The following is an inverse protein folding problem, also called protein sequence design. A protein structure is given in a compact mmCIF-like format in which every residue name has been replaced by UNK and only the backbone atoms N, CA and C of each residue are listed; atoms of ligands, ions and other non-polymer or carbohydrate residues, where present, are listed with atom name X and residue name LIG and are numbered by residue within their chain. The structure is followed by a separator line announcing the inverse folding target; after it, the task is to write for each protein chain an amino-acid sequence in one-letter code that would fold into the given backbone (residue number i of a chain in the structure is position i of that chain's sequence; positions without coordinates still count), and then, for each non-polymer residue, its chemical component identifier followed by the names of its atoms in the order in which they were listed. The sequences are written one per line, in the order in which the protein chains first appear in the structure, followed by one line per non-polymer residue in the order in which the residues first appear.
data_IF_217289852934
#
_entry.id   IF_217289852934
#
_cell.length_a   1.000
_cell.length_b   1.000
_cell.length_c   1.000
_cell.angle_alpha   90.00
_cell.angle_beta   90.00
_cell.angle_gamma   90.00
#
_symmetry.space_group_name_H-M   'P 1'
#
loop_
_entity.id
_entity.type
_entity.pdbx_description
1 polymer ?
#
# COMPACT_ATOMS: atom_id res chain seq x y z
N UNK A 1 20.62 16.37 10.84
CA UNK A 1 19.91 15.59 9.54
C UNK A 1 19.03 16.15 8.89
N UNK A 2 18.76 16.82 8.20
CA UNK A 2 16.97 17.41 7.28
C UNK A 2 16.55 16.57 7.57
N UNK A 3 15.36 16.29 8.00
CA UNK A 3 14.20 15.28 7.71
C UNK A 3 13.38 15.60 6.10
N UNK A 4 13.38 14.35 5.59
CA UNK A 4 12.74 15.00 4.27
C UNK A 4 11.31 14.52 4.18
N UNK A 5 10.72 15.48 4.70
CA UNK A 5 9.01 15.40 4.80
C UNK A 5 8.53 14.05 3.80
N UNK A 6 8.75 14.61 2.10
CA UNK A 6 7.93 13.46 1.19
C UNK A 6 8.59 12.13 1.18
N UNK A 7 9.94 11.51 2.15
CA UNK A 7 9.98 10.56 2.35
C UNK A 7 9.26 9.56 3.72
N UNK A 8 9.07 10.61 4.48
CA UNK A 8 8.34 10.41 5.56
C UNK A 8 6.85 10.05 5.23
N UNK A 9 6.36 10.86 4.32
CA UNK A 9 4.91 10.75 4.06
C UNK A 9 4.74 9.16 2.78
N UNK A 10 6.09 8.78 1.59
CA UNK A 10 5.81 7.75 1.47
C UNK A 10 5.70 6.29 2.69
N UNK A 11 6.70 6.43 3.63
CA UNK A 11 7.42 5.50 4.46
C UNK A 11 5.77 5.27 5.27
N UNK A 12 4.92 6.35 5.59
CA UNK A 12 4.36 6.33 6.43
C UNK A 12 2.89 5.51 5.39
N UNK A 13 2.63 6.02 4.03
CA UNK A 13 1.72 5.50 3.30
C UNK A 13 1.61 3.58 3.51
N UNK A 14 3.62 3.66 2.83
CA UNK A 14 3.62 1.88 2.82
C UNK A 14 3.05 1.05 4.11
N UNK A 15 3.74 1.82 5.19
CA UNK A 15 3.06 0.94 6.40
C UNK A 15 1.57 0.68 6.32
N UNK A 16 0.97 2.10 6.13
CA UNK A 16 -0.35 2.16 6.57
C UNK A 16 -0.99 0.65 5.37
N UNK A 17 -0.61 0.52 4.28
CA UNK A 17 -0.88 -0.11 3.08
C UNK A 17 -0.24 -1.65 3.24
N UNK A 18 1.00 -2.00 4.41
CA UNK A 18 1.23 -3.37 4.42
C UNK A 18 0.36 -4.41 4.58
N UNK A 19 -0.70 -4.11 5.47
CA UNK A 19 -1.39 -5.12 6.39
C UNK A 19 -2.63 -5.82 4.88
N UNK A 20 -2.61 -4.84 4.24
CA UNK A 20 -3.57 -5.10 3.19
C UNK A 20 -3.16 -5.82 1.60
N UNK A 21 -2.23 -5.81 1.53
CA UNK A 21 -0.88 -5.74 0.25
C UNK A 21 -1.26 -7.34 0.21
N UNK A 22 -0.95 -7.99 1.21
CA UNK A 22 -1.44 -9.87 0.87
C UNK A 22 -2.83 -9.88 0.27
N UNK A 23 -3.99 -9.68 1.15
CA UNK A 23 -5.20 -9.42 0.66
C UNK A 23 -5.66 -8.90 -0.84
N UNK A 24 -4.40 -8.04 -1.22
CA UNK A 24 -4.99 -7.73 -2.04
C UNK A 24 -4.35 -8.36 -3.51
N UNK A 25 -3.37 -9.12 -3.12
CA UNK A 25 -2.00 -10.04 -3.69
C UNK A 25 -3.35 -11.28 -4.54
N UNK A 26 -3.92 -11.69 -3.08
CA UNK A 26 -4.73 -12.75 -3.14
C UNK A 26 -6.08 -12.32 -4.48
N UNK A 27 -6.71 -10.92 -4.16
CA UNK A 27 -8.08 -10.64 -4.65
C UNK A 27 -7.57 -11.03 -6.11
N UNK A 28 -6.29 -10.35 -6.44
CA UNK A 28 -5.83 -10.46 -7.86
C UNK A 28 -6.19 -12.18 -8.33
N UNK A 29 -5.24 -12.35 -8.29
CA UNK A 29 -5.27 -14.27 -8.33
C UNK A 29 -6.75 -14.97 -8.46
N UNK A 30 -7.37 -14.44 -7.63
CA UNK A 30 -8.96 -14.74 -7.89
C UNK A 30 -9.49 -13.87 -9.41
N UNK A 31 -8.92 -12.86 -9.68
CA UNK A 31 -9.61 -12.44 -10.85
C UNK A 31 -9.05 -12.83 -12.26
N UNK A 32 -7.37 -13.03 -12.51
CA UNK A 32 -7.03 -13.91 -12.53
C UNK A 32 -7.20 -15.47 -13.13
N UNK A 33 -7.81 -16.00 -12.42
CA UNK A 33 -8.38 -17.33 -12.40
C UNK A 33 -9.59 -17.48 -13.00
N UNK A 34 -10.87 -16.38 -12.21
CA UNK A 34 -11.54 -16.10 -13.28
C UNK A 34 -12.01 -15.66 -14.63
N UNK A 35 -10.96 -14.64 -15.12
CA UNK A 35 -10.92 -14.57 -16.59
C UNK A 35 -10.48 -15.79 -17.29
N UNK A 36 -9.43 -16.66 -16.46
CA UNK A 36 -8.70 -17.75 -17.82
C UNK A 36 -10.38 -18.70 -17.22
N UNK A 37 -10.37 -18.88 -16.77
CA UNK A 37 -12.32 -20.13 -16.41
C UNK A 37 -12.79 -19.28 -17.70
N UNK A 38 -13.48 -18.28 -17.55
CA UNK A 38 -14.37 -18.06 -18.34
C UNK A 38 -14.32 -17.43 -19.56
N UNK A 39 -12.59 -17.30 -20.02
CA UNK A 39 -12.05 -17.12 -21.97
C UNK A 39 -11.78 -18.93 -21.81
N UNK A 40 -11.74 -20.01 -21.39
CA UNK A 40 -11.48 -21.14 -21.73
C UNK A 40 -13.03 -21.77 -21.39
N UNK A 41 -14.11 -21.14 -21.32
CA UNK A 41 -15.30 -22.04 -21.69
C UNK A 41 -16.03 -20.91 -22.66
N UNK A 42 -15.55 -19.80 -23.54
CA UNK A 42 -16.35 -19.19 -24.08
C UNK A 42 -15.78 -19.29 -25.85
N UNK A 43 -15.50 -20.34 -26.03
CA UNK A 43 -14.55 -21.02 -26.98
C UNK A 43 -15.20 -19.78 -28.52
N UNK A 44 -15.66 -19.01 -28.67
CA UNK A 44 -16.43 -18.19 -29.90
C UNK A 44 -15.74 -17.39 -30.33
N UNK A 45 -14.72 -16.21 -29.91
CA UNK A 45 -14.07 -14.95 -30.40
C UNK A 45 -12.90 -14.71 -30.32
N UNK A 46 -11.92 -15.39 -30.99
CA UNK A 46 -10.87 -15.14 -31.36
C UNK A 46 -10.10 -13.19 -30.65
N UNK A 47 -11.17 -12.37 -31.00
CA UNK A 47 -10.83 -11.27 -30.41
C UNK A 47 -10.79 -11.39 -28.53
N UNK A 48 -11.56 -11.76 -28.29
CA UNK A 48 -12.08 -11.96 -26.67
C UNK A 48 -10.72 -12.93 -26.01
N UNK A 49 -10.22 -13.54 -26.56
CA UNK A 49 -9.04 -14.17 -26.11
C UNK A 49 -7.81 -13.46 -25.73
N UNK A 50 -7.56 -12.14 -26.72
CA UNK A 50 -6.49 -11.57 -26.77
C UNK A 50 -6.86 -10.83 -25.89
N UNK A 51 -7.63 -10.37 -25.95
CA UNK A 51 -7.96 -9.46 -24.39
C UNK A 51 -7.66 -10.18 -23.20
N UNK A 52 -8.66 -11.01 -22.66
CA UNK A 52 -8.40 -11.81 -21.65
C UNK A 52 -6.81 -11.97 -21.47
N UNK A 53 -6.38 -12.20 -22.13
CA UNK A 53 -4.69 -12.12 -22.16
C UNK A 53 -3.96 -11.03 -22.05
N UNK A 54 -4.42 -10.28 -22.45
CA UNK A 54 -3.69 -8.73 -22.16
C UNK A 54 -4.24 -8.33 -21.13
N UNK A 55 -5.76 -8.71 -20.40
CA UNK A 55 -5.88 -8.20 -18.88
C UNK A 55 -5.16 -9.01 -17.68
N UNK A 56 -4.87 -10.49 -18.79
CA UNK A 56 -4.50 -11.22 -17.32
C UNK A 56 -2.56 -10.79 -16.79
N UNK A 57 -2.27 -10.47 -18.03
CA UNK A 57 -0.69 -9.55 -18.16
C UNK A 57 -0.76 -8.64 -17.02
N UNK A 58 -1.75 -7.58 -17.35
CA UNK A 58 -1.84 -6.64 -16.73
C UNK A 58 -1.79 -7.21 -15.24
N UNK A 59 -3.08 -7.65 -14.60
CA UNK A 59 -3.30 -8.44 -13.55
C UNK A 59 -2.17 -8.60 -12.65
N UNK A 60 -1.31 -9.56 -13.54
CA UNK A 60 -0.19 -10.20 -12.92
C UNK A 60 1.19 -9.04 -12.80
N UNK A 61 1.49 -8.11 -13.66
CA UNK A 61 2.03 -6.94 -13.44
C UNK A 61 2.12 -6.16 -12.16
N UNK A 62 0.53 -6.36 -12.20
CA UNK A 62 0.24 -5.22 -10.92
C UNK A 62 -0.06 -5.67 -9.48
N UNK A 63 0.11 -7.79 -9.64
CA UNK A 63 0.44 -8.40 -8.37
C UNK A 63 1.75 -8.36 -8.26
N UNK A 64 2.64 -8.25 -9.29
CA UNK A 64 4.20 -8.46 -8.63
C UNK A 64 4.47 -7.39 -7.73
N UNK A 65 4.26 -6.21 -8.55
CA UNK A 65 4.35 -4.31 -7.86
C UNK A 65 3.39 -4.61 -6.57
N UNK A 66 2.82 -5.23 -6.25
CA UNK A 66 2.14 -5.26 -4.89
C UNK A 66 3.02 -6.48 -4.01
N UNK A 67 3.39 -7.09 -4.16
CA UNK A 67 4.49 -7.97 -3.70
C UNK A 67 5.88 -7.60 -3.39
N UNK A 68 6.25 -7.00 -4.77
CA UNK A 68 7.46 -6.05 -4.33
C UNK A 68 7.35 -5.09 -3.49
N UNK A 69 6.29 -4.45 -2.97
CA UNK A 69 6.29 -3.37 -1.95
C UNK A 69 6.23 -3.86 -0.38
N UNK A 70 5.32 -5.21 -0.65
CA UNK A 70 5.19 -5.58 0.94
C UNK A 70 7.03 -6.12 1.42
N UNK A 71 8.12 -6.89 -0.02
CA UNK A 71 9.41 -6.86 0.62
C UNK A 71 10.23 -5.66 0.60
N UNK A 72 10.51 -4.47 0.08
CA UNK A 72 10.52 -3.53 0.25
C UNK A 72 9.99 -2.97 1.65
N UNK A 73 8.90 -3.00 2.10
CA UNK A 73 8.79 -2.64 3.46
C UNK A 73 9.18 -3.74 4.85
N UNK A 74 8.81 -4.72 4.51
CA UNK A 74 9.84 -5.81 5.03
C UNK A 74 11.24 -5.55 5.52
N UNK A 75 12.05 -5.21 4.04
CA UNK A 75 13.40 -4.95 4.39
C UNK A 75 14.01 -4.10 5.22
N UNK A 76 12.58 -2.63 4.91
CA UNK A 76 13.06 -1.03 5.98
C UNK A 76 13.03 -1.67 7.34
N UNK A 77 11.63 -2.29 7.73
CA UNK A 77 11.38 -2.83 8.69
C UNK A 77 12.91 -3.95 9.62
N UNK A 78 12.94 -4.21 8.77
CA UNK A 78 14.19 -5.28 9.46
C UNK A 78 15.40 -4.34 9.77
N UNK A 79 15.84 -3.40 9.62
CA UNK A 79 16.87 -3.04 9.44
C UNK A 79 16.45 -1.51 10.59
N UNK A 80 15.54 -1.42 11.88
CA UNK A 80 15.22 -0.88 12.60
C UNK A 80 15.64 -1.27 13.95
N UNK A 81 15.74 -0.48 14.43
CA UNK A 81 15.81 -0.70 15.85
C UNK A 81 15.15 -1.65 16.40
N UNK A 82 14.88 -2.31 17.53
CA UNK A 82 13.88 -3.13 18.48
C UNK A 82 12.91 -2.51 18.78
N UNK A 83 12.99 -1.33 19.73
CA UNK A 83 12.31 -0.12 19.77
C UNK A 83 11.58 0.28 19.05
N UNK A 84 11.82 0.68 17.82
CA UNK A 84 10.63 1.33 16.58
C UNK A 84 10.30 0.25 15.97
N UNK A 85 10.76 -1.04 15.69
CA UNK A 85 10.50 -2.16 14.94
C UNK A 85 9.20 -2.36 15.69
N UNK A 86 9.18 -2.57 16.84
CA UNK A 86 8.00 -2.99 18.17
C UNK A 86 6.90 -1.77 17.66
N UNK A 87 6.75 -0.50 17.67
CA UNK A 87 5.77 0.34 17.43
C UNK A 87 5.41 0.04 16.42
N UNK A 88 5.80 0.23 14.78
CA UNK A 88 5.60 -0.08 13.80
C UNK A 88 4.90 -1.04 13.77
N UNK A 89 5.45 -2.42 14.37
CA UNK A 89 4.53 -3.26 14.00
C UNK A 89 3.10 -3.25 14.55
N UNK A 90 3.37 -3.58 15.75
CA UNK A 90 1.87 -3.22 16.67
C UNK A 90 0.67 -1.98 15.94
N UNK A 91 1.32 -1.00 15.45
CA UNK A 91 0.86 0.13 15.15
C UNK A 91 0.02 -0.40 13.36
N UNK A 92 0.78 -0.91 12.45
CA UNK A 92 0.45 -1.16 11.24
C UNK A 92 0.39 -2.41 10.85
N UNK A 93 0.99 -3.87 11.77
CA UNK A 93 1.29 -5.02 10.81
C UNK A 93 -0.02 -5.83 11.80
N UNK A 94 -0.28 -5.48 13.40
CA UNK A 94 -0.91 -5.72 14.12
C UNK A 94 -2.68 -5.24 14.52
N UNK A 95 -2.47 -3.20 13.40
CA UNK A 95 -3.03 -2.87 13.59
C UNK A 95 -4.03 -2.05 14.84
N UNK A 96 -3.26 -2.77 16.17
CA UNK A 96 -3.63 -1.93 17.55
C UNK A 96 -4.07 -0.53 17.47
N UNK A 97 -5.21 -0.16 18.28
CA UNK A 97 -5.22 1.19 18.54
C UNK A 97 -4.34 1.54 19.70
N UNK A 98 -3.55 2.69 19.56
CA UNK A 98 -3.00 3.49 20.44
C UNK A 98 -3.00 2.87 21.74
N UNK A 99 -4.26 3.11 22.45
CA UNK A 99 -4.55 3.05 23.59
C UNK A 99 -3.72 1.57 23.81
N UNK A 100 -4.63 0.20 23.51
CA UNK A 100 -3.80 -0.74 23.84
C UNK A 100 -2.25 -1.02 23.38
N UNK A 101 -1.71 -0.66 22.43
CA UNK A 101 0.32 -0.20 22.77
C UNK A 101 0.53 0.82 24.11
N UNK A 102 -0.25 1.57 24.16
CA UNK A 102 0.44 2.84 25.07
C UNK A 102 0.13 0.84 26.54
N UNK A 103 -0.82 0.74 26.35
CA UNK A 103 -0.78 -0.77 27.83
C UNK A 103 -0.21 -1.87 27.35
N UNK A 104 -0.19 -2.46 26.48
CA UNK A 104 1.43 -3.10 25.99
C UNK A 104 2.62 -2.86 26.35
N UNK A 105 2.98 -1.67 26.22
CA UNK A 105 4.83 -1.61 26.11
C UNK A 105 4.68 -0.54 27.86
N UNK A 106 3.85 -0.15 27.85
CA UNK A 106 4.05 0.63 29.41
C UNK A 106 4.29 2.13 29.52
N UNK A 107 4.01 2.92 28.45
CA UNK A 107 4.29 4.02 28.15
C UNK A 107 3.38 5.34 27.98
N UNK A 108 3.55 6.41 28.26
CA UNK A 108 2.57 7.70 28.23
C UNK A 108 1.99 7.97 26.47
N UNK A 109 1.17 7.85 26.49
CA UNK A 109 0.23 8.12 25.11
C UNK A 109 1.64 9.84 24.21
N UNK A 110 1.52 10.57 24.87
CA UNK A 110 3.30 11.52 24.86
C UNK A 110 4.12 10.74 24.20
N UNK A 111 4.49 10.00 25.33
CA UNK A 111 6.01 8.95 24.68
C UNK A 111 5.59 8.13 23.93
N UNK A 112 4.45 7.66 22.98
CA UNK A 112 3.47 6.69 22.12
C UNK A 112 3.92 7.79 21.28
N UNK A 113 3.25 9.01 20.96
CA UNK A 113 2.81 9.60 19.59
C UNK A 113 4.28 9.94 19.12
N UNK A 114 5.21 10.48 20.15
CA UNK A 114 6.75 10.99 19.94
C UNK A 114 7.46 9.75 19.39
N UNK A 115 7.36 8.55 19.48
CA UNK A 115 7.90 7.30 19.52
C UNK A 115 7.70 6.95 18.25
N UNK A 116 6.39 6.94 17.66
CA UNK A 116 6.22 6.12 16.48
C UNK A 116 6.49 7.74 15.39
N UNK A 117 6.54 8.81 15.36
CA UNK A 117 6.97 9.29 14.89
C UNK A 117 8.58 9.28 14.25
N UNK A 118 9.49 9.30 15.33
CA UNK A 118 10.74 9.01 15.21
C UNK A 118 10.66 7.67 14.58
N UNK A 119 10.49 6.44 14.48
CA UNK A 119 10.15 5.31 14.07
C UNK A 119 9.98 5.37 12.57
N UNK A 120 8.72 6.13 12.14
CA UNK A 120 8.13 6.57 11.03
C UNK A 120 9.76 6.85 9.94
N UNK A 121 9.87 7.88 10.38
CA UNK A 121 11.25 8.50 10.02
C UNK A 121 12.33 7.97 9.92
N UNK A 122 13.07 7.09 10.86
CA UNK A 122 13.89 5.92 10.77
C UNK A 122 13.58 5.19 9.79
N UNK A 123 12.82 4.60 9.62
CA UNK A 123 11.69 3.52 8.59
C UNK A 123 12.34 4.09 7.53
N UNK A 124 11.61 5.53 6.81
CA UNK A 124 11.68 6.46 5.54
C UNK A 124 13.64 6.09 5.17
N UNK A 125 14.09 6.89 6.68
CA UNK A 125 15.71 6.58 6.55
C UNK A 125 16.26 5.50 5.36
N UNK A 126 15.78 4.31 6.13
CA UNK A 126 16.41 3.10 6.41
C UNK A 126 15.41 2.37 4.56
N UNK A 127 14.33 3.09 4.26
CA UNK A 127 14.16 2.93 2.77
C UNK A 127 14.80 3.69 0.97
N UNK A 128 15.57 4.78 1.78
CA UNK A 128 16.02 5.86 1.30
C UNK A 128 17.79 5.24 1.45
N UNK A 129 17.91 4.75 2.48
CA UNK A 129 19.57 3.71 2.40
C UNK A 129 19.82 2.26 0.79
N UNK A 130 18.47 2.04 0.88
CA UNK A 130 18.12 1.05 0.43
C UNK A 130 17.68 1.50 -1.53
N UNK A 131 17.46 2.61 -1.42
CA UNK A 131 17.67 3.69 -3.13
C UNK A 131 16.10 3.20 -3.12
N UNK A 132 15.25 3.05 -2.16
CA UNK A 132 13.88 3.81 -2.33
C UNK A 132 13.23 5.15 -1.89
N UNK A 133 13.82 5.66 -2.17
CA UNK A 133 13.18 7.32 -2.27
C UNK A 133 11.86 7.85 -2.56
N UNK A 134 11.26 8.78 -2.45
CA UNK A 134 10.37 9.78 -2.62
C UNK A 134 9.91 9.71 -4.35
N UNK A 135 11.15 10.10 -4.99
CA UNK A 135 11.09 9.93 -6.40
C UNK A 135 10.88 8.78 -7.36
N UNK A 136 11.45 7.75 -6.25
CA UNK A 136 11.03 6.50 -6.88
C UNK A 136 10.15 6.07 -6.59
N UNK A 137 9.45 5.94 -5.85
CA UNK A 137 7.98 5.65 -5.49
C UNK A 137 7.10 6.53 -6.10
N UNK A 138 7.44 7.86 -6.64
CA UNK A 138 6.43 8.17 -6.96
C UNK A 138 6.50 8.01 -8.94
N UNK A 139 7.71 7.58 -9.25
CA UNK A 139 8.01 6.83 -10.45
C UNK A 139 7.50 5.28 -10.42
N UNK A 140 8.06 4.58 -9.52
CA UNK A 140 7.32 3.31 -9.79
C UNK A 140 6.09 3.16 -9.51
N UNK A 141 5.15 3.58 -8.77
CA UNK A 141 3.75 3.60 -8.56
C UNK A 141 2.85 4.81 -9.53
N UNK A 142 3.21 5.04 -10.50
CA UNK A 142 3.08 6.12 -11.01
C UNK A 142 1.29 5.56 -11.80
N UNK A 143 1.54 4.10 -12.02
CA UNK A 143 0.04 3.98 -12.64
C UNK A 143 -0.70 3.54 -11.77
N UNK A 144 -0.60 3.12 -10.11
CA UNK A 144 -1.11 3.16 -9.26
C UNK A 144 -2.15 4.01 -8.57
N UNK A 145 -3.71 4.50 -8.92
CA UNK A 145 -3.93 5.70 -8.56
C UNK A 145 -4.30 5.72 -7.25
N UNK A 146 -4.73 4.43 -6.66
CA UNK A 146 -5.18 4.04 -5.48
C UNK A 146 -3.78 4.44 -4.10
N UNK A 147 -2.73 3.99 -4.96
CA UNK A 147 -1.78 4.19 -3.68
C UNK A 147 -1.85 5.94 -3.60
N UNK A 148 -1.54 6.75 -4.92
CA UNK A 148 -1.18 7.92 -4.69
C UNK A 148 -2.42 8.26 -4.02
N UNK A 149 -3.78 8.37 -4.39
CA UNK A 149 -4.99 8.49 -3.38
C UNK A 149 -4.40 8.29 -1.82
N UNK A 150 -4.02 7.26 -1.48
CA UNK A 150 -3.90 7.27 0.20
C UNK A 150 -2.87 8.20 0.37
N UNK A 151 -1.48 8.36 -0.08
CA UNK A 151 -0.90 9.64 -0.44
C UNK A 151 -0.82 10.60 -0.16
N UNK A 152 -1.44 11.41 -1.06
CA UNK A 152 -2.48 12.65 -0.38
C UNK A 152 -3.56 12.72 0.42
N UNK A 153 -4.00 11.58 0.66
CA UNK A 153 -4.64 11.37 2.08
C UNK A 153 -4.14 11.64 3.52
N UNK A 154 -2.91 11.01 3.28
CA UNK A 154 -2.20 10.79 4.67
C UNK A 154 -1.47 12.31 4.76
N UNK A 155 -0.73 13.12 3.72
CA UNK A 155 -0.81 14.44 3.33
C UNK A 155 -1.23 15.39 4.20
N UNK A 156 -3.27 15.20 3.24
CA UNK A 156 -3.70 16.20 3.84
C UNK A 156 -4.28 16.14 5.48
N UNK A 157 -4.45 15.07 5.84
CA UNK A 157 -4.41 14.27 7.24
C UNK A 157 -3.67 14.95 8.20
N UNK A 158 -2.54 14.76 7.50
CA UNK A 158 -0.97 15.44 8.28
C UNK A 158 -1.21 16.77 8.16
N UNK A 159 -1.22 17.65 7.72
CA UNK A 159 -2.02 19.05 7.77
C UNK A 159 -3.31 19.81 8.56
N UNK A 160 -4.34 18.70 8.48
CA UNK A 160 -5.46 18.89 9.64
C UNK A 160 -5.13 17.91 10.54
N UNK A 161 -4.39 18.88 12.26
CA UNK A 161 -3.96 18.12 13.15
C UNK A 161 -5.19 17.83 13.79
N UNK A 162 -6.84 17.62 13.51
CA UNK A 162 -7.87 17.58 13.99
C UNK A 162 -8.69 16.46 13.41
N UNK A 163 -8.73 15.36 13.58
CA UNK A 163 -9.77 14.32 13.49
C UNK A 163 -9.28 12.66 13.67
N UNK A 164 -9.53 12.47 15.07
CA UNK A 164 -8.95 11.34 15.94
C UNK A 164 -9.80 9.98 15.59
N UNK A 165 -11.20 9.17 14.78
CA UNK A 165 -11.72 8.39 15.02
C UNK A 165 -11.87 8.12 13.35
N UNK A 166 -11.59 8.26 12.48
CA UNK A 166 -12.02 8.28 10.38
C UNK A 166 -11.04 6.98 10.26
N UNK A 167 -10.41 6.47 10.97
CA UNK A 167 -9.32 5.93 10.15
C UNK A 167 -9.10 4.15 9.63
N UNK A 168 -10.41 3.55 10.21
CA UNK A 168 -10.90 2.04 9.66
C UNK A 168 -11.84 2.19 8.96
N UNK A 169 -12.93 2.82 8.93
CA UNK A 169 -13.94 2.68 8.12
C UNK A 169 -13.54 3.37 6.86
N UNK A 170 -12.20 4.75 6.77
CA UNK A 170 -12.00 4.50 5.28
C UNK A 170 -11.06 3.93 4.73
N UNK A 171 -10.57 3.14 5.28
CA UNK A 171 -9.44 1.89 4.84
C UNK A 171 -10.38 0.76 4.36
N UNK A 172 -11.16 0.32 5.09
CA UNK A 172 -12.24 -0.61 4.19
C UNK A 172 -12.99 0.40 2.97
N UNK A 173 -13.11 1.60 2.85
CA UNK A 173 -13.79 2.16 1.55
C UNK A 173 -12.47 2.51 0.90
N UNK A 174 -11.44 2.26 0.61
CA UNK A 174 -10.38 2.36 -0.35
C UNK A 174 -10.23 1.14 -0.50
N UNK A 175 -10.03 -0.42 0.22
CA UNK A 175 -10.28 -1.44 -0.09
C UNK A 175 -11.18 -2.10 -1.43
N UNK A 176 -12.54 -1.16 -0.78
CA UNK A 176 -13.73 -1.81 -1.97
C UNK A 176 -13.54 -0.52 -2.76
N UNK A 177 -12.95 0.26 -3.37
CA UNK A 177 -12.57 1.04 -3.87
C UNK A 177 -11.79 0.77 -5.41
N UNK A 178 -10.58 0.32 -4.43
CA UNK A 178 -9.85 -0.84 -5.37
C UNK A 178 -10.07 -2.65 -5.66
N UNK A 179 -11.32 -2.71 -5.51
CA UNK A 179 -11.78 -4.02 -5.74
C UNK A 179 -12.16 -3.35 -6.77
N UNK A 180 -13.60 -2.14 -6.80
CA UNK A 180 -14.18 -2.28 -7.75
C UNK A 180 -13.46 -1.62 -9.04
N UNK A 181 -12.66 -1.08 -9.04
CA UNK A 181 -11.83 -0.22 -10.29
C UNK A 181 -10.67 -1.41 -10.80
N UNK A 182 -10.23 -2.41 -10.21
CA UNK A 182 -10.00 -3.82 -10.85
C UNK A 182 -11.90 -4.39 -11.23
N UNK A 183 -12.56 -4.16 -10.84
CA UNK A 183 -13.87 -4.58 -11.85
C UNK A 183 -14.64 -4.16 -13.12
N UNK A 184 -14.13 -2.43 -12.98
CA UNK A 184 -14.64 -1.69 -13.84
C UNK A 184 -13.98 -1.01 -14.42
N UNK A 185 -12.42 -1.27 -14.55
CA UNK A 185 -11.37 -0.66 -16.04
C UNK A 185 -12.18 -0.30 -16.83
N UNK A 186 -12.43 0.40 -17.86
CA UNK A 186 -12.87 0.42 -18.84
C UNK A 186 -11.45 -0.18 -19.79
N UNK A 187 -11.55 -0.75 -20.62
CA UNK A 187 -10.29 -0.91 -22.19
C UNK A 187 -10.22 0.47 -22.66
N UNK A 188 -8.95 0.43 -22.12
CA UNK A 188 -8.81 1.98 -22.98
C UNK A 188 -8.29 1.50 -24.05
N UNK A 189 -8.71 1.38 -25.37
CA UNK A 189 -8.83 1.84 -26.85
C UNK A 189 -6.77 2.01 -26.66
N UNK A 190 -5.64 1.41 -26.90
CA UNK A 190 -4.73 1.50 -27.54
C UNK A 190 -4.95 1.48 -29.14
N UNK A 191 -5.40 2.94 -29.59
CA UNK A 191 -4.68 3.19 -30.76
C UNK A 191 -3.37 3.13 -30.93
N UNK A 192 -3.17 1.67 -31.89
CA UNK A 192 -1.95 2.04 -32.70
C UNK A 192 -2.04 2.53 -33.96
N UNK A 193 -1.09 3.72 -34.13
CA UNK A 193 -0.55 4.21 -35.36
C UNK A 193 1.09 3.17 -35.07
#
# INVERSE_FOLDING_TARGET
MKRNFENEMWGKTLLSLYRHLHTMANSIDNLIKRIGINSAFNHSVYNSTIKDSNKIIELTERKIKIINLKVIVEKGLNNLKEKDLKILVLAYVDGLNYKKIIELLGITERTYFRRKEIAIANFSENLSLLGYDAKKFSTYLKSENWIKNTYYQIINSSASKFNKSQNTKEQYKLIKLVLNDFSSAPLTSFSYY
#
